data_IF_551819233138
#
_entry.id   IF_551819233138
#
_cell.length_a   1.000
_cell.length_b   1.000
_cell.length_c   1.000
_cell.angle_alpha   90.00
_cell.angle_beta   90.00
_cell.angle_gamma   90.00
#
_symmetry.space_group_name_H-M   'P 1'
#
loop_
_entity.id
_entity.type
_entity.pdbx_description
1 polymer ?
#
# COMPACT_ATOMS: atom_id res chain seq x y z
N UNK A 1 -5.05 -8.52 8.40
CA UNK A 1 -5.53 -7.92 7.46
C UNK A 1 -5.35 -6.60 8.39
N UNK A 2 -4.48 -5.65 8.10
CA UNK A 2 -4.33 -4.09 8.50
C UNK A 2 -5.18 -3.06 7.26
N UNK A 3 -5.76 -2.35 8.09
CA UNK A 3 -6.23 -1.14 6.74
C UNK A 3 -5.72 -0.29 7.34
N UNK A 4 -5.63 1.02 6.76
CA UNK A 4 -5.00 1.74 6.81
C UNK A 4 -5.80 3.42 6.42
N UNK A 5 -6.57 3.65 6.36
CA UNK A 5 -7.78 5.06 7.08
C UNK A 5 -6.90 6.43 7.16
N UNK A 6 -7.68 6.93 6.55
CA UNK A 6 -7.58 8.63 6.98
C UNK A 6 -7.62 8.96 6.11
N UNK A 7 -7.78 10.85 5.93
CA UNK A 7 -8.14 11.91 5.35
C UNK A 7 -6.84 12.32 4.33
N UNK A 8 -7.12 12.94 3.11
CA UNK A 8 -6.08 12.76 2.05
C UNK A 8 -4.74 13.57 2.30
N UNK A 9 -3.60 12.90 1.88
CA UNK A 9 -2.57 13.93 2.86
C UNK A 9 -1.98 13.41 3.85
N UNK A 10 -2.69 12.72 4.41
CA UNK A 10 -2.05 11.75 5.35
C UNK A 10 -1.37 10.93 5.93
N UNK A 11 -0.52 10.75 5.04
CA UNK A 11 0.56 10.16 5.06
C UNK A 11 0.55 8.27 4.74
N UNK A 12 -1.27 7.96 4.32
CA UNK A 12 -1.24 6.41 4.65
C UNK A 12 -0.25 5.66 3.46
N UNK A 13 -0.23 6.35 2.08
CA UNK A 13 0.76 5.20 1.27
C UNK A 13 2.08 4.89 1.84
N UNK A 14 2.64 6.22 2.31
CA UNK A 14 4.11 5.70 2.73
C UNK A 14 3.88 5.05 4.09
N UNK A 15 2.87 5.20 5.16
CA UNK A 15 2.73 4.36 5.90
C UNK A 15 3.28 2.80 5.94
N UNK A 16 2.21 2.30 4.68
CA UNK A 16 1.67 1.31 4.48
C UNK A 16 3.27 0.99 3.75
N UNK A 17 3.86 1.44 2.88
CA UNK A 17 5.25 0.93 2.40
C UNK A 17 6.33 0.48 3.32
N UNK A 18 6.07 1.59 4.39
CA UNK A 18 7.08 1.61 5.58
C UNK A 18 6.85 0.34 6.22
N UNK A 19 5.84 0.15 6.86
CA UNK A 19 5.27 -0.71 7.59
C UNK A 19 5.33 -2.66 6.98
N UNK A 20 5.51 -2.44 5.34
CA UNK A 20 5.67 -3.95 5.02
C UNK A 20 7.05 -4.37 5.36
N UNK A 21 8.24 -2.92 4.82
CA UNK A 21 10.00 -3.11 5.08
C UNK A 21 10.01 -3.70 6.85
N UNK A 22 9.55 -2.92 7.26
CA UNK A 22 9.45 -2.99 9.03
C UNK A 22 9.03 -4.34 9.33
N UNK A 23 7.78 -5.32 9.11
CA UNK A 23 7.55 -6.13 9.09
C UNK A 23 8.17 -7.42 8.58
N UNK A 24 8.93 -7.34 7.61
CA UNK A 24 9.91 -8.21 6.47
C UNK A 24 11.64 -8.08 7.36
N UNK A 25 11.88 -6.75 7.66
CA UNK A 25 12.70 -6.56 8.38
C UNK A 25 13.30 -7.45 10.03
N UNK A 26 12.27 -6.98 10.87
CA UNK A 26 11.92 -7.59 11.94
C UNK A 26 11.75 -8.99 11.95
N UNK A 27 11.43 -9.45 10.62
CA UNK A 27 11.54 -11.44 11.00
C UNK A 27 11.32 -11.41 9.34
N UNK A 28 12.44 -11.87 8.76
CA UNK A 28 12.30 -12.74 7.62
C UNK A 28 11.85 -13.49 7.12
N UNK A 29 11.32 -14.12 7.69
CA UNK A 29 10.20 -15.62 7.80
C UNK A 29 9.11 -15.32 7.45
N UNK A 30 8.14 -13.86 7.62
CA UNK A 30 7.07 -13.26 7.48
C UNK A 30 6.84 -12.96 6.39
N UNK A 31 5.86 -13.30 5.63
CA UNK A 31 5.13 -12.53 4.17
C UNK A 31 5.06 -12.19 4.68
N UNK A 32 4.56 -10.88 3.72
CA UNK A 32 3.52 -9.67 3.98
C UNK A 32 3.01 -9.06 2.02
N UNK A 33 2.00 -9.13 1.78
CA UNK A 33 1.80 -8.28 0.47
C UNK A 33 0.87 -6.78 1.02
N UNK A 34 1.00 -5.86 0.33
CA UNK A 34 0.20 -4.59 0.27
C UNK A 34 -0.47 -4.60 -1.17
N UNK A 35 -1.62 -4.15 -0.69
CA UNK A 35 -2.94 -3.87 -1.96
C UNK A 35 -3.26 -2.62 -1.83
N UNK A 36 -3.18 -1.81 -2.90
CA UNK A 36 -3.38 -0.70 -3.40
C UNK A 36 -4.73 -0.34 -3.63
N UNK A 37 -5.70 0.42 -2.99
CA UNK A 37 -7.49 0.21 -3.07
C UNK A 37 -7.70 1.47 -3.61
N UNK A 38 -6.68 2.67 -3.82
CA UNK A 38 -7.20 3.82 -4.63
C UNK A 38 -6.92 4.17 -5.79
N UNK A 39 -8.02 3.56 -6.65
CA UNK A 39 -8.10 4.09 -8.10
C UNK A 39 -7.45 5.77 -8.36
N UNK A 40 -7.69 6.56 -7.58
CA UNK A 40 -7.24 7.95 -8.17
C UNK A 40 -5.83 7.84 -7.65
N UNK A 41 -5.06 7.33 -6.87
CA UNK A 41 -3.64 7.94 -6.58
C UNK A 41 -2.73 8.00 -7.98
N UNK A 42 -1.98 9.17 -8.50
CA UNK A 42 -1.42 9.20 -9.77
C UNK A 42 0.20 8.67 -8.94
N UNK A 43 0.76 9.07 -8.54
CA UNK A 43 2.06 8.25 -7.66
C UNK A 43 2.12 7.46 -6.16
N UNK A 44 2.19 6.29 -6.51
CA UNK A 44 2.64 5.21 -5.01
C UNK A 44 3.58 5.57 -4.45
N UNK A 45 3.38 5.73 -3.35
CA UNK A 45 5.04 6.21 -2.31
C UNK A 45 5.73 4.76 -1.92
N UNK A 46 4.81 3.71 -2.58
CA UNK A 46 5.55 2.21 -2.97
C UNK A 46 4.82 1.55 -3.74
N UNK A 47 5.71 0.24 -4.03
CA UNK A 47 5.13 -0.73 -5.04
C UNK A 47 3.95 -1.44 -4.78
N UNK A 48 3.08 -1.99 -4.62
CA UNK A 48 1.84 -2.57 -4.26
C UNK A 48 2.21 -3.98 -5.03
N UNK A 49 1.72 -5.12 -3.96
CA UNK A 49 1.07 -6.35 -4.61
C UNK A 49 0.10 -6.50 -5.56
N UNK A 50 -0.61 -5.82 -5.08
CA UNK A 50 -2.08 -5.74 -5.94
C UNK A 50 -2.48 -4.57 -5.67
N UNK A 51 -2.65 -3.79 -7.29
CA UNK A 51 -3.41 -2.82 -7.73
C UNK A 51 -4.28 -2.28 -8.50
N UNK A 52 -5.61 -2.14 -7.89
CA UNK A 52 -6.61 -2.00 -8.40
C UNK A 52 -6.79 -0.76 -9.90
N UNK A 53 -5.59 -0.12 -9.81
CA UNK A 53 -5.40 0.42 -11.17
C UNK A 53 -5.44 -0.54 -12.60
N UNK A 54 -4.41 -2.07 -11.98
CA UNK A 54 -4.32 -2.95 -13.05
C UNK A 54 -6.23 -3.67 -13.16
N UNK A 55 -7.53 -3.38 -12.49
CA UNK A 55 -8.65 -3.67 -12.67
C UNK A 55 -9.35 -2.90 -13.00
N UNK A 56 -9.26 -1.55 -12.78
CA UNK A 56 -10.13 -0.67 -13.21
C UNK A 56 -9.56 0.31 -13.64
N UNK A 57 -9.85 0.77 -14.69
CA UNK A 57 -9.64 2.42 -15.57
C UNK A 57 -10.83 3.76 -15.21
N UNK A 58 -10.27 4.51 -14.69
CA UNK A 58 -10.68 5.90 -14.33
C UNK A 58 -10.88 6.34 -15.47
N UNK A 59 -11.93 6.30 -16.88
CA UNK A 59 -11.71 7.29 -17.77
C UNK A 59 -13.07 8.55 -17.04
#
# INVERSE_FOLDING_TARGET
>A
MIYFIGTAGSGKSTLTGAMKNYVIDRNPETSAITLNLDPGVKVTAYNPDIDIRDYIILD
#
